data_IF_393988327652
#
_entry.id   IF_393988327652
#
_cell.length_a   1.000
_cell.length_b   1.000
_cell.length_c   1.000
_cell.angle_alpha   90.00
_cell.angle_beta   90.00
_cell.angle_gamma   90.00
#
_symmetry.space_group_name_H-M   'P 1'
#
loop_
_entity.id
_entity.type
_entity.pdbx_description
1 polymer ?
#
# COMPACT_ATOMS: atom_id res chain seq x y z
N UNK A 1 4.44 -18.74 -8.44
CA UNK A 1 4.40 -19.70 -9.34
C UNK A 1 3.81 -19.82 -10.07
N UNK A 2 3.32 -19.32 -11.48
CA UNK A 2 2.29 -19.82 -12.32
C UNK A 2 2.50 -20.84 -12.78
N UNK A 3 1.34 -21.55 -13.08
CA UNK A 3 1.44 -22.80 -14.14
C UNK A 3 2.06 -22.83 -15.84
N UNK A 4 2.04 -21.17 -16.13
CA UNK A 4 2.86 -20.99 -17.75
C UNK A 4 3.96 -21.38 -17.59
N UNK A 5 5.08 -20.59 -16.65
CA UNK A 5 6.71 -21.21 -16.70
C UNK A 5 6.49 -22.48 -16.75
N UNK A 6 5.96 -23.42 -16.02
CA UNK A 6 6.12 -25.35 -16.06
C UNK A 6 6.16 -25.84 -17.87
N UNK A 7 5.04 -24.98 -18.25
CA UNK A 7 4.73 -25.81 -19.72
C UNK A 7 6.04 -25.09 -20.47
N UNK A 8 6.65 -24.01 -19.97
CA UNK A 8 7.91 -23.47 -21.22
C UNK A 8 9.09 -24.34 -21.21
N UNK A 9 9.43 -24.46 -19.76
CA UNK A 9 10.49 -25.58 -18.94
C UNK A 9 10.43 -27.32 -19.77
N UNK A 10 9.26 -27.54 -20.02
CA UNK A 10 8.66 -29.04 -20.32
C UNK A 10 9.00 -28.76 -21.57
N UNK A 11 8.31 -27.90 -22.37
CA UNK A 11 8.99 -28.00 -24.10
C UNK A 11 10.18 -28.04 -24.31
N UNK A 12 11.50 -27.15 -23.60
CA UNK A 12 12.39 -27.63 -23.30
C UNK A 12 13.44 -28.93 -23.10
N UNK A 13 12.89 -29.57 -22.34
CA UNK A 13 13.48 -31.15 -22.20
C UNK A 13 12.97 -32.15 -22.86
N UNK A 14 12.16 -32.23 -23.47
CA UNK A 14 11.44 -32.72 -24.81
C UNK A 14 12.09 -32.88 -25.80
N UNK A 15 12.88 -32.04 -26.23
CA UNK A 15 13.94 -31.63 -27.37
C UNK A 15 15.42 -32.21 -27.33
N UNK A 16 15.26 -32.59 -25.94
CA UNK A 16 17.03 -33.19 -25.55
C UNK A 16 17.20 -34.36 -26.20
N UNK A 17 17.42 -34.87 -27.41
CA UNK A 17 17.77 -35.91 -27.93
C UNK A 17 16.97 -36.94 -28.94
N UNK A 18 16.98 -37.59 -29.58
CA UNK A 18 18.46 -37.92 -30.83
C UNK A 18 18.26 -37.35 -31.67
N UNK A 19 19.50 -37.37 -32.46
CA UNK A 19 19.89 -37.49 -33.76
C UNK A 19 19.55 -36.48 -35.01
N UNK A 20 20.54 -35.57 -35.74
CA UNK A 20 20.96 -36.17 -37.47
C UNK A 20 22.07 -35.59 -37.66
N UNK A 21 22.67 -36.80 -38.32
CA UNK A 21 24.15 -36.53 -38.99
C UNK A 21 24.46 -35.10 -39.46
N UNK A 22 25.61 -35.24 -39.56
CA UNK A 22 26.19 -33.94 -40.42
C UNK A 22 25.78 -33.70 -41.36
N UNK A 23 25.32 -32.35 -42.31
CA UNK A 23 25.60 -32.03 -43.29
C UNK A 23 24.10 -31.32 -43.58
N UNK A 24 24.55 -30.17 -43.36
CA UNK A 24 23.64 -28.56 -43.72
C UNK A 24 23.70 -28.01 -43.05
N UNK A 25 25.06 -27.00 -42.50
CA UNK A 25 25.43 -25.76 -42.55
C UNK A 25 24.90 -24.52 -42.40
N UNK A 26 24.22 -24.40 -44.07
CA UNK A 26 24.08 -23.34 -44.35
C UNK A 26 22.01 -23.34 -44.12
N UNK A 27 21.52 -24.20 -43.92
CA UNK A 27 20.24 -24.22 -43.86
C UNK A 27 19.57 -24.16 -42.02
N UNK A 28 20.40 -24.80 -41.40
CA UNK A 28 20.57 -25.16 -39.73
C UNK A 28 20.47 -23.50 -39.08
N UNK A 29 21.35 -22.45 -39.72
CA UNK A 29 21.30 -21.21 -39.43
C UNK A 29 20.07 -20.74 -38.97
N UNK A 30 19.69 -20.20 -40.67
CA UNK A 30 18.25 -19.81 -40.65
C UNK A 30 17.49 -20.16 -39.67
N UNK A 31 16.84 -21.31 -39.59
CA UNK A 31 15.95 -22.34 -38.92
C UNK A 31 16.14 -21.80 -37.75
N UNK A 32 17.39 -22.00 -37.04
CA UNK A 32 17.41 -21.59 -35.77
C UNK A 32 17.19 -20.08 -35.38
N UNK A 33 17.68 -19.59 -36.55
CA UNK A 33 17.21 -18.05 -35.60
C UNK A 33 15.93 -17.38 -35.89
N UNK A 34 14.97 -18.48 -36.94
CA UNK A 34 13.66 -18.09 -37.07
C UNK A 34 13.11 -18.87 -35.60
N UNK A 35 13.74 -19.76 -34.65
CA UNK A 35 13.20 -20.78 -33.83
C UNK A 35 13.41 -19.84 -32.57
N UNK A 36 14.41 -19.10 -32.60
CA UNK A 36 15.11 -18.34 -31.05
C UNK A 36 13.83 -17.08 -31.37
N UNK A 37 13.62 -16.36 -32.75
CA UNK A 37 13.07 -15.28 -32.73
C UNK A 37 11.65 -15.37 -32.55
N UNK A 38 10.69 -16.75 -32.73
CA UNK A 38 9.84 -16.91 -32.05
C UNK A 38 9.54 -17.47 -30.92
N UNK A 39 10.63 -18.11 -30.40
CA UNK A 39 10.75 -18.06 -28.67
C UNK A 39 11.12 -16.94 -27.80
N UNK A 40 11.78 -15.38 -28.84
CA UNK A 40 11.77 -14.39 -27.93
C UNK A 40 10.52 -13.64 -27.97
N UNK A 41 9.63 -14.16 -29.33
CA UNK A 41 7.99 -13.56 -29.51
C UNK A 41 6.68 -14.02 -28.41
N UNK A 42 7.25 -15.19 -27.85
CA UNK A 42 6.65 -16.14 -26.69
C UNK A 42 6.85 -15.70 -25.46
N UNK A 43 8.21 -15.49 -25.30
CA UNK A 43 9.13 -14.53 -24.32
C UNK A 43 9.20 -13.32 -23.81
N UNK A 44 8.38 -12.99 -25.26
CA UNK A 44 8.00 -11.29 -24.90
C UNK A 44 7.06 -11.07 -23.77
N UNK A 45 6.86 -10.84 -23.22
CA UNK A 45 6.33 -11.07 -21.99
C UNK A 45 5.07 -10.31 -22.08
N UNK A 46 4.12 -10.49 -22.67
CA UNK A 46 2.44 -9.96 -23.10
C UNK A 46 2.14 -10.01 -21.89
N UNK A 47 2.77 -9.83 -20.11
CA UNK A 47 2.00 -9.83 -19.22
C UNK A 47 3.11 -9.38 -18.60
N UNK A 48 3.75 -7.63 -18.66
CA UNK A 48 4.72 -6.68 -18.03
C UNK A 48 3.77 -6.49 -16.72
N UNK A 49 3.67 -7.21 -15.26
CA UNK A 49 2.78 -6.27 -14.56
C UNK A 49 2.98 -4.76 -14.85
N UNK A 50 1.96 -3.91 -14.69
CA UNK A 50 1.80 -2.52 -15.01
C UNK A 50 2.66 -1.60 -13.97
N UNK A 51 4.33 -1.76 -14.58
CA UNK A 51 5.33 -1.18 -13.49
C UNK A 51 6.69 -1.05 -14.39
N UNK A 52 6.90 -0.41 -15.42
CA UNK A 52 8.10 -0.29 -16.52
C UNK A 52 8.71 0.72 -15.46
N UNK A 53 10.17 0.42 -14.65
CA UNK A 53 10.87 1.10 -13.95
C UNK A 53 10.86 2.85 -14.10
N UNK A 54 10.36 3.30 -13.66
CA UNK A 54 10.75 4.93 -13.76
C UNK A 54 9.26 5.78 -13.90
N UNK A 55 8.46 5.42 -14.04
CA UNK A 55 6.56 6.66 -14.23
C UNK A 55 5.92 6.81 -13.12
N UNK A 56 6.58 5.79 -11.27
CA UNK A 56 5.42 6.10 -10.52
C UNK A 56 5.51 6.88 -9.35
N UNK A 57 6.31 7.71 -9.90
CA UNK A 57 6.88 8.93 -8.18
C UNK A 57 6.13 10.04 -8.54
N UNK A 58 4.61 10.35 -7.76
CA UNK A 58 4.24 10.82 -7.78
C UNK A 58 2.59 11.09 -8.52
N UNK A 59 1.98 9.62 -8.49
CA UNK A 59 0.64 9.19 -8.46
C UNK A 59 0.18 9.14 -6.97
N UNK A 60 -0.87 10.26 -6.81
CA UNK A 60 -1.39 9.83 -5.15
C UNK A 60 -1.96 9.02 -5.31
N UNK A 61 -1.27 8.30 -3.79
CA UNK A 61 -1.64 6.90 -3.69
C UNK A 61 -3.19 6.95 -3.24
N UNK A 62 -4.08 6.47 -3.38
CA UNK A 62 -5.36 5.94 -3.08
C UNK A 62 -5.05 5.26 -2.07
N UNK A 63 -6.41 5.99 -1.18
CA UNK A 63 -6.80 5.33 0.38
C UNK A 63 -6.90 3.57 0.11
N UNK A 64 -6.54 2.44 1.01
CA UNK A 64 -6.77 1.56 0.83
C UNK A 64 -8.37 1.19 1.80
N UNK A 65 -8.91 0.31 1.00
CA UNK A 65 -10.15 0.28 1.17
C UNK A 65 -10.81 -0.14 2.24
N UNK A 66 -11.83 0.09 2.33
CA UNK A 66 -12.66 0.11 3.68
C UNK A 66 -13.10 -1.62 4.30
N UNK A 67 -12.88 -1.90 5.69
CA UNK A 67 -12.79 -3.44 6.14
C UNK A 67 -13.68 -2.47 7.39
N UNK A 68 -13.97 -3.96 8.26
CA UNK A 68 -14.65 -4.30 9.19
C UNK A 68 -15.69 -3.89 9.63
N UNK A 69 -16.55 -3.67 10.97
CA UNK A 69 -17.76 -3.42 11.29
C UNK A 69 -18.18 -1.75 10.94
N UNK A 70 -19.13 -1.44 9.81
CA UNK A 70 -19.54 -0.39 9.43
C UNK A 70 -18.60 0.25 8.48
N UNK A 71 -17.55 -0.51 7.85
CA UNK A 71 -16.36 0.03 7.20
C UNK A 71 -16.26 1.34 7.20
N UNK A 72 -15.42 1.19 9.03
CA UNK A 72 -14.64 2.50 9.55
C UNK A 72 -13.13 2.16 9.51
N UNK A 73 -12.98 0.90 9.43
CA UNK A 73 -11.42 0.40 9.24
C UNK A 73 -10.85 0.21 8.27
N UNK A 74 -9.74 0.53 8.08
CA UNK A 74 -9.42 0.69 6.66
C UNK A 74 -8.20 -0.83 6.37
N UNK A 75 -7.89 -1.67 5.44
CA UNK A 75 -7.03 -2.40 4.79
C UNK A 75 -5.64 -2.34 5.08
N UNK A 76 -4.54 -2.75 5.92
CA UNK A 76 -3.00 -2.57 6.18
C UNK A 76 -2.44 -3.87 5.54
N UNK A 77 -2.67 -4.81 5.23
CA UNK A 77 -2.68 -5.73 4.57
C UNK A 77 -3.39 -6.98 4.21
N UNK A 78 -3.44 -8.07 3.28
CA UNK A 78 -4.65 -9.17 2.75
C UNK A 78 -5.16 -9.44 4.29
N UNK A 79 -4.50 -9.89 5.06
CA UNK A 79 -5.62 -10.47 6.24
C UNK A 79 -5.16 -9.26 7.68
N UNK A 80 -4.89 -8.34 7.22
CA UNK A 80 -5.09 -6.80 8.67
C UNK A 80 -5.97 -6.39 8.22
N UNK A 81 -7.08 -5.64 8.94
CA UNK A 81 -8.33 -4.58 8.97
C UNK A 81 -7.74 -4.02 10.16
N UNK A 82 -7.79 -2.74 10.52
CA UNK A 82 -7.34 -1.82 11.71
C UNK A 82 -8.75 -0.37 11.13
N UNK A 83 -9.10 -0.08 12.69
CA UNK A 83 -10.04 0.71 13.37
C UNK A 83 -9.33 1.76 14.32
N UNK A 84 -9.36 3.03 14.04
CA UNK A 84 -8.66 3.74 15.00
C UNK A 84 -9.34 3.68 16.55
N UNK A 85 -10.55 3.19 16.70
CA UNK A 85 -11.19 3.20 17.67
C UNK A 85 -11.49 1.44 17.91
N UNK A 86 -11.55 0.72 17.01
CA UNK A 86 -11.72 -0.65 17.62
C UNK A 86 -10.43 -1.52 17.84
N UNK A 87 -9.25 -0.90 17.07
CA UNK A 87 -7.80 -1.27 17.31
C UNK A 87 -7.70 -2.15 15.80
N UNK A 88 -6.73 -3.16 15.78
CA UNK A 88 -6.68 -4.43 14.59
C UNK A 88 -6.84 -5.60 14.87
N UNK A 89 -7.76 -6.03 13.67
CA UNK A 89 -8.05 -7.13 13.29
C UNK A 89 -7.65 -8.15 12.26
N UNK A 90 -6.76 -9.21 12.60
CA UNK A 90 -5.82 -10.15 11.80
C UNK A 90 -6.29 -11.36 12.04
N UNK A 91 -6.64 -11.72 10.48
CA UNK A 91 -7.05 -13.47 10.05
C UNK A 91 -8.46 -13.12 10.49
N UNK A 92 -9.39 -12.49 10.75
CA UNK A 92 -10.44 -12.60 11.19
C UNK A 92 -11.60 -12.12 10.10
N UNK A 93 -13.31 -12.43 9.57
CA UNK A 93 -14.19 -12.46 8.88
C UNK A 93 -14.01 -10.27 8.49
N UNK A 94 -13.35 -9.61 9.79
CA UNK A 94 -13.84 -8.01 9.18
C UNK A 94 -12.77 -8.11 8.24
N UNK A 95 -11.41 -8.84 8.19
CA UNK A 95 -10.11 -8.39 7.00
C UNK A 95 -10.13 -8.98 6.44
N UNK A 96 -11.35 -9.86 5.60
CA UNK A 96 -11.23 -10.46 4.71
C UNK A 96 -11.49 -9.74 3.15
N UNK A 97 -12.33 -9.09 3.40
CA UNK A 97 -12.07 -7.87 2.60
C UNK A 97 -10.95 -7.39 1.67
N UNK A 98 -9.71 -7.70 2.53
CA UNK A 98 -8.55 -7.14 2.40
C UNK A 98 -8.08 -7.84 1.34
N UNK A 99 -8.28 -9.17 1.15
CA UNK A 99 -7.54 -9.65 -0.02
C UNK A 99 -7.61 -9.13 -1.09
N UNK A 100 -8.79 -8.65 -1.34
CA UNK A 100 -9.50 -8.10 -2.94
C UNK A 100 -8.36 -6.76 -3.23
N UNK A 101 -7.51 -6.30 -2.61
CA UNK A 101 -6.88 -4.85 -2.70
C UNK A 101 -5.54 -5.42 -3.41
N UNK A 102 -5.06 -6.98 -3.30
CA UNK A 102 -4.17 -7.83 -4.20
C UNK A 102 -4.87 -7.82 -5.64
N UNK A 103 -5.70 -7.82 -5.42
CA UNK A 103 -6.30 -8.02 -7.82
C UNK A 103 -6.38 -6.22 -7.94
N UNK A 104 -6.18 -5.50 -7.07
CA UNK A 104 -6.12 -4.23 -7.83
C UNK A 104 -4.30 -3.79 -8.19
N UNK A 105 -4.64 -3.42 -9.93
CA UNK A 105 -3.27 -2.80 -10.16
C UNK A 105 -3.34 -1.36 -9.56
N UNK A 106 -3.80 -0.95 -9.14
CA UNK A 106 -3.18 0.47 -8.46
C UNK A 106 -2.68 0.21 -6.91
N UNK A 107 -1.24 1.10 -6.84
CA UNK A 107 -1.24 0.76 -5.34
C UNK A 107 -1.97 1.32 -4.57
N UNK A 108 -2.35 1.20 -3.00
CA UNK A 108 -2.69 2.12 -2.21
C UNK A 108 -1.52 2.40 -0.67
N UNK A 109 -1.95 3.43 -0.10
CA UNK A 109 -1.37 3.41 0.99
C UNK A 109 -2.54 3.23 1.99
N UNK A 110 -2.16 2.36 3.06
CA UNK A 110 -3.07 2.39 4.55
C UNK A 110 -2.69 3.70 5.25
N UNK A 111 -3.06 3.98 5.86
CA UNK A 111 -3.60 5.89 6.58
C UNK A 111 -2.48 6.00 7.61
N UNK A 112 -2.68 6.85 8.28
CA UNK A 112 -2.01 7.50 9.60
C UNK A 112 0.22 7.69 9.22
N UNK A 113 0.46 7.98 10.22
CA UNK A 113 2.15 8.12 10.12
C UNK A 113 2.99 7.23 10.22
N UNK A 114 4.07 7.25 9.66
CA UNK A 114 4.74 6.41 9.20
C UNK A 114 5.23 5.75 10.61
N UNK A 115 5.59 4.51 10.96
CA UNK A 115 6.11 4.20 12.63
C UNK A 115 7.52 2.71 11.88
N UNK A 116 8.33 2.45 12.91
CA UNK A 116 9.18 1.55 12.32
C UNK A 116 10.02 1.80 11.66
N UNK A 117 10.91 0.58 11.27
CA UNK A 117 12.18 0.72 10.46
C UNK A 117 11.39 0.17 8.93
N UNK A 118 10.32 -0.56 9.29
CA UNK A 118 9.67 -1.95 7.47
C UNK A 118 8.89 -0.99 7.39
N UNK A 119 9.08 0.36 7.29
CA UNK A 119 7.67 1.38 6.49
C UNK A 119 6.46 1.24 6.82
N UNK A 120 6.48 0.46 8.00
CA UNK A 120 4.79 -0.05 8.78
C UNK A 120 4.05 1.49 9.07
N UNK A 121 2.99 1.73 9.39
CA UNK A 121 2.25 2.87 10.10
C UNK A 121 0.93 2.70 11.00
N UNK A 122 1.17 3.50 11.82
CA UNK A 122 0.15 3.64 12.18
C UNK A 122 -1.86 3.64 12.26
N UNK A 123 -1.47 2.45 12.56
CA UNK A 123 -3.00 1.58 12.50
C UNK A 123 -4.13 2.25 13.09
N UNK A 124 -3.86 2.00 15.18
CA UNK A 124 -4.66 2.36 15.99
C UNK A 124 -3.62 2.61 17.14
N UNK A 125 -4.50 3.23 17.76
CA UNK A 125 -3.54 3.81 18.80
C UNK A 125 -2.69 3.12 20.31
N UNK A 126 -1.38 3.25 19.54
CA UNK A 126 -0.19 2.28 20.30
C UNK A 126 -0.17 1.11 19.31
N UNK A 127 -0.33 1.24 18.13
CA UNK A 127 0.28 -0.14 17.02
C UNK A 127 0.75 0.10 15.76
N UNK A 128 1.91 -0.14 15.35
CA UNK A 128 2.07 0.05 14.44
C UNK A 128 2.21 -0.96 13.28
N UNK A 129 1.75 -0.95 12.06
CA UNK A 129 1.61 -2.08 11.35
C UNK A 129 2.02 -2.18 9.91
N UNK A 130 2.44 -3.45 9.43
CA UNK A 130 2.87 -3.35 8.03
C UNK A 130 1.70 -4.36 7.30
N UNK A 131 2.53 -4.80 6.46
CA UNK A 131 1.03 -5.83 5.28
C UNK A 131 1.13 -7.05 5.87
N UNK A 132 2.27 -7.34 6.67
CA UNK A 132 2.35 -9.25 7.56
C UNK A 132 1.89 -9.22 8.78
N UNK A 133 2.51 -7.98 9.62
CA UNK A 133 1.91 -7.98 11.00
C UNK A 133 1.79 -6.29 11.81
N UNK A 134 1.10 -6.89 12.83
CA UNK A 134 1.09 -5.09 13.97
C UNK A 134 2.00 -5.45 15.07
N UNK A 135 2.50 -4.60 15.18
CA UNK A 135 3.66 -4.20 16.56
C UNK A 135 2.98 -3.01 17.49
N UNK A 136 3.03 -3.00 19.22
CA UNK A 136 2.93 -2.47 19.84
C UNK A 136 3.92 -1.42 19.98
N UNK A 137 3.95 -0.22 19.39
CA UNK A 137 4.72 0.89 19.20
C UNK A 137 4.11 2.20 19.83
N UNK A 138 5.00 2.85 20.88
CA UNK A 138 4.86 4.13 21.55
C UNK A 138 4.35 5.53 20.47
N UNK A 139 5.20 5.48 19.42
CA UNK A 139 5.32 6.46 18.46
C UNK A 139 3.81 6.66 17.71
N UNK A 140 2.77 5.37 17.99
CA UNK A 140 1.62 5.72 17.61
C UNK A 140 0.39 5.59 18.96
N UNK A 141 1.19 5.77 20.12
CA UNK A 141 0.10 6.79 21.05
C UNK A 141 -0.19 7.95 20.76
N UNK A 142 -1.72 8.53 20.53
CA UNK A 142 -1.97 9.75 20.10
C UNK A 142 -1.29 10.55 21.53
N UNK A 143 -0.33 11.29 20.90
CA UNK A 143 -0.30 12.68 21.91
C UNK A 143 -0.58 13.56 20.88
N UNK A 144 -1.71 14.77 21.38
CA UNK A 144 -2.66 15.46 20.34
C UNK A 144 -2.14 16.00 19.26
N UNK A 145 -1.98 15.92 18.51
CA UNK A 145 -1.49 17.07 17.02
C UNK A 145 -0.62 17.96 17.33
N UNK A 146 0.36 18.34 16.35
CA UNK A 146 -0.15 19.44 15.72
C UNK A 146 0.68 19.50 14.48
N UNK A 147 -0.24 19.15 13.26
CA UNK A 147 -0.84 19.28 11.90
C UNK A 147 -2.40 19.48 11.25
N UNK A 148 -2.60 20.82 11.89
CA UNK A 148 -3.83 21.61 11.27
C UNK A 148 -3.56 22.48 11.02
N UNK A 149 -2.50 22.95 10.76
CA UNK A 149 -1.96 24.36 10.11
C UNK A 149 -2.00 24.50 8.68
N UNK A 150 -3.24 24.00 8.28
CA UNK A 150 -3.56 24.65 6.93
C UNK A 150 -4.23 26.49 6.84
N UNK A 151 -3.05 27.52 6.78
CA UNK A 151 -3.62 28.68 7.21
C UNK A 151 -4.45 29.26 6.45
N UNK A 152 -5.67 29.10 7.17
CA UNK A 152 -6.75 30.12 6.85
C UNK A 152 -6.21 31.19 7.63
N UNK A 153 -5.54 32.34 7.14
CA UNK A 153 -5.01 33.71 7.41
C UNK A 153 -6.35 34.32 6.47
N UNK A 154 -7.37 34.90 6.74
CA UNK A 154 -8.19 35.67 6.35
C UNK A 154 -9.51 35.89 7.38
N UNK A 155 -9.25 37.19 8.19
CA UNK A 155 -10.02 37.98 8.70
C UNK A 155 -10.81 37.65 9.99
N UNK A 156 -9.69 38.07 10.92
CA UNK A 156 -10.60 37.15 12.16
C UNK A 156 -11.24 39.17 12.92
N UNK A 157 -12.52 38.68 12.77
CA UNK A 157 -13.31 40.40 13.47
C UNK A 157 -12.69 40.34 14.60
N UNK A 158 -12.01 42.05 14.76
CA UNK A 158 -11.73 42.50 16.48
C UNK A 158 -12.85 42.24 17.36
N UNK A 159 -13.64 41.86 16.98
CA UNK A 159 -15.19 41.48 18.30
C UNK A 159 -15.02 40.20 18.66
N UNK A 160 -14.76 39.36 18.05
CA UNK A 160 -14.09 38.00 18.70
C UNK A 160 -12.83 37.47 19.57
N UNK A 161 -12.12 38.55 19.25
CA UNK A 161 -10.71 38.74 20.24
C UNK A 161 -11.42 39.48 22.04
N UNK A 162 -11.99 40.18 21.47
CA UNK A 162 -12.52 41.02 22.83
C UNK A 162 -13.46 40.14 23.46
N UNK A 163 -14.41 39.19 22.96
CA UNK A 163 -15.25 37.83 23.35
C UNK A 163 -14.38 37.08 23.90
N UNK A 164 -13.18 37.12 23.77
CA UNK A 164 -12.62 35.78 24.31
C UNK A 164 -11.76 36.28 25.30
N UNK A 165 -11.27 38.05 25.51
CA UNK A 165 -10.63 38.60 26.52
C UNK A 165 -11.63 38.56 27.43
N UNK A 166 -12.99 38.85 27.50
CA UNK A 166 -14.37 39.28 28.52
C UNK A 166 -14.31 37.62 29.38
N UNK A 167 -14.69 36.96 28.31
CA UNK A 167 -14.68 35.16 29.20
C UNK A 167 -13.52 34.92 29.47
N UNK A 168 -12.18 35.47 29.63
CA UNK A 168 -11.09 35.42 30.51
C UNK A 168 -11.04 36.28 31.78
N UNK A 169 -11.53 37.16 31.22
CA UNK A 169 -12.04 38.23 32.87
C UNK A 169 -13.18 38.09 33.62
N UNK A 170 -14.04 37.18 33.01
CA UNK A 170 -15.18 36.90 34.02
C UNK A 170 -15.03 35.87 35.01
N UNK A 171 -14.07 34.37 34.22
CA UNK A 171 -13.40 33.38 34.99
C UNK A 171 -12.41 34.35 36.45
N UNK A 172 -12.17 35.67 36.33
CA UNK A 172 -11.25 35.95 37.62
C UNK A 172 -11.68 36.78 38.48
N UNK A 173 -13.38 37.05 38.43
CA UNK A 173 -13.93 37.99 39.38
C UNK A 173 -14.65 37.15 40.62
N UNK A 174 -14.40 35.38 39.91
CA UNK A 174 -15.25 34.67 41.35
C UNK A 174 -14.09 34.09 41.78
N UNK A 175 -12.79 35.17 42.25
CA UNK A 175 -11.99 34.35 43.29
C UNK A 175 -11.17 35.61 44.29
N UNK A 176 -12.14 36.65 44.78
CA UNK A 176 -11.90 37.86 45.14
C UNK A 176 -12.56 38.06 46.30
N UNK A 177 -13.91 37.48 46.90
CA UNK A 177 -14.74 37.66 47.81
C UNK A 177 -14.82 36.16 48.79
N UNK A 178 -14.08 35.92 49.29
CA UNK A 178 -13.80 35.20 50.38
C UNK A 178 -12.65 35.21 51.20
#
# INVERSE_FOLDING_TARGET
MTPFDDLCVLGFNFFQFPLFSAEMTGVVVPLSLLFLMSVSSACYISNCPIGGKRSIMDAPQRKCMSCGPGDRGRCFGPSICCDEGLGCFLGSPESARCVEENYLLTPCQAGGRPCGSEGGRCAAPGLCCDAESCITDQSCLTEEDPDDQTSQVEGGNPADVILRLLHLASHTSHRTHQ
#
